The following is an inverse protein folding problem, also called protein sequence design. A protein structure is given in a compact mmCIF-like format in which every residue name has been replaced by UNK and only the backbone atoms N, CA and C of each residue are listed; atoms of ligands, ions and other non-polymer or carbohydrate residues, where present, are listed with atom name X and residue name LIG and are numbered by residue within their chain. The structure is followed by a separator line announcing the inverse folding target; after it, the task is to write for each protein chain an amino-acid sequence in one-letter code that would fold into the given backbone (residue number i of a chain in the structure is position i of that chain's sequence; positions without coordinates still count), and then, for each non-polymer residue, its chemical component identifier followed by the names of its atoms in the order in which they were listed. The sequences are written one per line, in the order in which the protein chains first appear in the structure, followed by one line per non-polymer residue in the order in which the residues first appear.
data_IF_925568221631
#
_entry.id   IF_925568221631
#
_cell.length_a   1.000
_cell.length_b   1.000
_cell.length_c   1.000
_cell.angle_alpha   90.00
_cell.angle_beta   90.00
_cell.angle_gamma   90.00
#
_symmetry.space_group_name_H-M   'P 1'
#
loop_
_entity.id
_entity.type
_entity.pdbx_description
1 polymer ?
#
# COMPACT_ATOMS: atom_id res chain seq x y z
N UNK A 1 -38.87 10.73 -55.75
CA UNK A 1 -39.97 9.56 -55.14
C UNK A 1 -39.66 9.55 -53.76
N UNK A 2 -40.96 9.59 -53.05
CA UNK A 2 -40.57 9.04 -50.85
C UNK A 2 -41.01 7.73 -51.16
N UNK A 3 -40.88 6.84 -49.93
CA UNK A 3 -41.88 5.89 -49.78
C UNK A 3 -41.01 5.30 -48.51
N UNK A 4 -41.86 5.04 -47.28
CA UNK A 4 -41.64 4.24 -45.87
C UNK A 4 -41.65 2.81 -46.00
N UNK A 5 -41.08 2.80 -45.00
CA UNK A 5 -41.61 1.44 -44.45
C UNK A 5 -40.89 1.39 -42.83
N UNK A 6 -41.78 1.63 -41.34
CA UNK A 6 -41.66 1.24 -40.31
C UNK A 6 -41.28 -0.59 -40.21
N UNK A 7 -40.72 -0.92 -38.80
CA UNK A 7 -40.84 -2.10 -38.28
C UNK A 7 -39.44 -2.29 -36.79
N UNK A 8 -40.04 -1.53 -36.13
CA UNK A 8 -40.71 -2.55 -34.74
C UNK A 8 -39.69 -3.47 -34.10
N UNK A 9 -39.14 -3.17 -32.82
CA UNK A 9 -39.15 -3.64 -31.68
C UNK A 9 -38.10 -5.15 -32.08
N UNK A 10 -36.40 -4.69 -31.15
CA UNK A 10 -35.49 -6.04 -30.66
C UNK A 10 -35.33 -5.71 -29.41
N UNK A 11 -36.04 -7.06 -28.63
CA UNK A 11 -36.67 -7.45 -27.64
C UNK A 11 -35.12 -7.94 -27.12
N UNK A 12 -34.21 -7.26 -25.94
CA UNK A 12 -33.63 -7.71 -24.56
C UNK A 12 -32.51 -8.93 -25.05
N UNK A 13 -31.83 -8.39 -24.19
CA UNK A 13 -30.71 -9.71 -22.85
C UNK A 13 -29.25 -9.90 -24.08
N UNK A 14 -28.25 -9.47 -22.64
CA UNK A 14 -27.94 -9.92 -21.63
C UNK A 14 -27.03 -8.42 -21.32
N UNK A 15 -27.17 -7.97 -20.08
CA UNK A 15 -25.99 -7.06 -19.54
C UNK A 15 -24.72 -8.02 -19.20
N UNK A 16 -23.79 -7.92 -19.98
CA UNK A 16 -22.39 -8.13 -19.65
C UNK A 16 -22.08 -6.81 -18.85
N UNK A 17 -22.45 -6.42 -17.82
CA UNK A 17 -21.63 -5.65 -16.76
C UNK A 17 -20.84 -6.50 -16.01
N UNK A 18 -19.50 -6.41 -16.55
CA UNK A 18 -18.30 -7.01 -16.39
C UNK A 18 -17.61 -7.06 -14.71
N UNK A 19 -18.36 -8.03 -14.15
CA UNK A 19 -17.90 -8.35 -12.71
C UNK A 19 -16.85 -8.64 -12.94
N UNK A 20 -15.60 -7.31 -13.17
CA UNK A 20 -14.74 -7.31 -12.87
C UNK A 20 -14.36 -7.18 -11.46
N UNK A 21 -13.31 -8.59 -11.40
CA UNK A 21 -13.46 -8.91 -9.75
C UNK A 21 -12.42 -7.99 -9.02
N UNK A 22 -12.53 -6.81 -8.12
CA UNK A 22 -11.93 -6.17 -7.33
C UNK A 22 -11.35 -7.32 -6.54
N UNK A 23 -10.12 -7.48 -7.21
CA UNK A 23 -8.92 -8.57 -5.83
C UNK A 23 -8.63 -7.46 -5.14
N UNK A 24 -9.70 -7.76 -3.75
CA UNK A 24 -9.16 -7.08 -2.33
C UNK A 24 -8.17 -8.02 -2.08
N UNK A 25 -6.94 -7.26 -2.54
CA UNK A 25 -5.61 -7.44 -1.48
C UNK A 25 -5.47 -7.12 -0.21
N UNK A 26 -5.46 -8.24 0.69
CA UNK A 26 -5.09 -7.69 2.30
C UNK A 26 -4.04 -6.95 2.70
N UNK A 27 -4.36 -5.97 3.15
CA UNK A 27 -3.54 -4.98 3.50
C UNK A 27 -3.38 -5.21 5.07
N UNK A 28 -1.52 -5.08 5.34
CA UNK A 28 -1.01 -5.30 6.86
C UNK A 28 -0.45 -3.63 7.03
N UNK A 29 -1.09 -3.67 8.50
CA UNK A 29 -0.49 -1.91 9.08
C UNK A 29 1.19 -2.71 9.33
N UNK A 30 2.34 -2.21 9.44
CA UNK A 30 3.18 -2.09 9.86
C UNK A 30 3.54 -0.85 11.14
N UNK A 31 3.90 -1.19 12.30
CA UNK A 31 4.08 -0.44 13.18
C UNK A 31 5.63 -0.78 13.48
N UNK A 32 6.34 0.51 13.77
CA UNK A 32 7.33 0.61 14.53
C UNK A 32 7.84 2.11 15.12
N UNK A 33 8.99 1.70 15.80
CA UNK A 33 9.48 2.98 16.80
C UNK A 33 10.82 2.65 16.67
N UNK A 34 11.33 4.39 16.11
CA UNK A 34 13.00 4.52 15.32
C UNK A 34 13.47 5.77 16.38
N UNK A 35 14.38 5.54 16.72
CA UNK A 35 15.48 5.90 18.05
C UNK A 35 16.67 6.24 17.78
N UNK A 36 17.19 6.93 18.19
CA UNK A 36 18.62 7.58 18.70
C UNK A 36 19.60 6.60 18.95
N UNK A 37 20.35 5.46 18.38
CA UNK A 37 21.23 4.27 19.22
C UNK A 37 22.09 4.85 20.01
N UNK A 38 22.41 5.80 20.43
CA UNK A 38 22.92 6.42 21.70
C UNK A 38 22.78 6.81 23.11
N UNK A 39 21.22 7.72 22.59
CA UNK A 39 20.69 8.54 23.45
C UNK A 39 19.64 7.74 23.79
N UNK A 40 19.14 6.70 22.91
CA UNK A 40 17.49 6.32 23.26
C UNK A 40 16.24 7.31 22.62
N UNK A 41 16.90 8.39 22.52
CA UNK A 41 15.83 9.75 22.24
C UNK A 41 14.71 9.01 20.95
N UNK A 42 13.61 9.20 21.06
CA UNK A 42 12.83 9.03 19.59
C UNK A 42 13.55 10.08 18.31
N UNK A 43 13.28 9.33 17.51
CA UNK A 43 13.51 10.49 16.14
C UNK A 43 12.38 10.80 15.64
N UNK A 44 11.97 11.91 16.00
CA UNK A 44 10.49 12.70 15.24
C UNK A 44 11.10 12.74 13.62
N UNK A 45 9.57 13.18 12.65
CA UNK A 45 9.90 12.81 11.47
C UNK A 45 11.34 12.10 10.81
N UNK A 46 11.88 11.07 11.16
CA UNK A 46 12.49 10.05 10.37
C UNK A 46 11.74 9.89 9.14
N UNK A 47 12.59 9.50 8.14
CA UNK A 47 11.43 8.94 7.07
C UNK A 47 11.75 7.32 6.52
N UNK A 48 10.48 7.14 6.67
CA UNK A 48 10.48 5.18 6.52
C UNK A 48 10.06 5.22 4.79
N UNK A 49 11.11 4.65 4.11
CA UNK A 49 10.62 4.74 2.95
C UNK A 49 10.91 2.88 2.36
N UNK A 50 10.12 2.38 1.49
CA UNK A 50 9.87 1.08 0.76
C UNK A 50 10.51 1.68 -0.51
N UNK A 51 11.80 1.07 -0.41
CA UNK A 51 12.95 0.68 -1.98
C UNK A 51 12.24 0.47 -3.17
N UNK A 52 12.16 1.17 -3.72
CA UNK A 52 11.48 1.06 -5.50
C UNK A 52 10.71 0.89 -5.67
N UNK A 53 9.79 1.84 -4.52
CA UNK A 53 8.31 2.26 -4.57
C UNK A 53 8.51 3.88 -4.41
N UNK A 54 6.96 4.49 -4.56
CA UNK A 54 6.64 6.19 -3.57
C UNK A 54 6.54 5.59 -2.27
N UNK A 55 6.06 4.64 -1.81
CA UNK A 55 5.54 4.34 -0.44
C UNK A 55 6.30 4.56 0.70
N UNK A 56 6.01 5.51 1.57
CA UNK A 56 6.59 5.77 2.66
C UNK A 56 5.79 6.51 3.57
N UNK A 57 6.51 6.19 5.18
CA UNK A 57 5.69 7.58 5.83
C UNK A 57 6.52 8.05 6.87
N UNK A 58 6.37 9.32 7.43
CA UNK A 58 7.66 9.57 8.55
C UNK A 58 7.11 9.16 9.98
N UNK A 59 8.06 9.44 10.75
CA UNK A 59 8.02 9.45 12.26
C UNK A 59 7.06 10.65 13.20
N UNK A 60 6.21 10.33 13.90
CA UNK A 60 5.36 10.99 14.52
C UNK A 60 6.74 11.98 15.48
N UNK A 61 6.39 12.44 16.69
CA UNK A 61 6.65 12.90 17.82
C UNK A 61 7.33 12.37 18.93
N UNK A 62 7.13 11.21 18.73
CA UNK A 62 7.43 10.03 19.61
C UNK A 62 8.29 9.07 19.08
N UNK A 63 8.41 9.11 17.78
CA UNK A 63 9.42 8.11 16.90
C UNK A 63 8.98 7.19 16.20
N UNK A 64 7.13 7.41 16.57
CA UNK A 64 6.41 5.69 15.79
C UNK A 64 6.47 6.14 14.67
N UNK A 65 6.22 5.16 13.65
CA UNK A 65 5.68 5.01 12.55
C UNK A 65 4.66 4.11 12.26
N UNK A 66 3.43 4.24 11.25
CA UNK A 66 2.71 3.55 10.98
C UNK A 66 2.81 3.50 9.57
N UNK A 67 2.73 2.47 8.50
CA UNK A 67 3.07 2.08 7.06
C UNK A 67 2.13 1.06 6.53
N UNK A 68 0.58 1.16 5.78
CA UNK A 68 0.53 0.49 5.38
C UNK A 68 1.12 -0.63 4.27
N UNK A 69 0.85 -1.83 4.06
CA UNK A 69 1.51 -2.79 2.93
C UNK A 69 0.59 -3.78 2.65
N UNK A 70 0.50 -4.67 1.59
CA UNK A 70 0.18 -5.69 1.19
C UNK A 70 0.95 -6.33 1.33
N UNK A 71 0.37 -7.98 1.46
CA UNK A 71 1.58 -9.06 2.04
C UNK A 71 2.79 -9.21 0.51
N UNK A 72 4.41 -9.38 0.64
CA UNK A 72 5.09 -9.66 0.11
C UNK A 72 6.52 -8.99 0.98
N UNK A 73 7.54 -9.26 0.06
CA UNK A 73 8.75 -8.77 0.54
C UNK A 73 9.04 -7.64 0.29
N UNK A 74 9.61 -6.94 1.33
CA UNK A 74 9.90 -5.35 1.29
C UNK A 74 11.56 -5.17 1.76
N UNK A 75 12.10 -4.16 1.32
CA UNK A 75 13.16 -3.66 2.35
C UNK A 75 12.90 -2.19 2.25
N UNK A 76 12.95 -1.68 3.39
CA UNK A 76 12.28 -0.46 4.27
C UNK A 76 14.07 0.36 4.59
N UNK A 77 14.23 1.54 3.88
CA UNK A 77 15.11 2.68 4.23
C UNK A 77 14.69 3.63 5.27
N UNK A 78 15.20 3.47 6.33
CA UNK A 78 15.45 4.43 7.55
C UNK A 78 16.34 5.56 7.17
N UNK A 79 15.28 6.82 7.08
CA UNK A 79 16.68 7.81 6.95
C UNK A 79 16.35 9.41 7.50
N UNK A 80 17.35 9.91 8.07
CA UNK A 80 17.19 11.47 9.05
C UNK A 80 18.02 12.12 9.13
N UNK A 81 17.65 13.39 8.99
CA UNK A 81 18.78 14.50 8.49
C UNK A 81 20.07 14.57 9.76
N UNK A 82 21.08 14.31 9.37
CA UNK A 82 22.39 14.00 10.08
C UNK A 82 22.94 12.59 10.60
N UNK A 83 22.13 11.67 10.04
CA UNK A 83 21.90 10.12 10.69
C UNK A 83 22.78 9.35 9.20
N UNK A 84 23.26 8.33 9.25
CA UNK A 84 23.75 7.18 8.56
C UNK A 84 22.14 6.96 8.42
N UNK A 85 21.76 6.97 7.06
CA UNK A 85 20.44 5.15 6.81
C UNK A 85 20.82 3.94 6.90
N UNK A 86 19.77 3.33 7.20
CA UNK A 86 19.82 2.24 7.50
C UNK A 86 18.95 1.38 6.67
N UNK A 87 18.94 0.74 6.16
CA UNK A 87 18.16 -0.58 5.40
C UNK A 87 17.56 -1.68 6.31
N UNK A 88 16.69 -2.42 6.15
CA UNK A 88 15.59 -3.31 6.64
C UNK A 88 15.20 -4.01 5.63
N UNK A 89 15.04 -5.78 5.67
CA UNK A 89 14.65 -6.34 4.94
C UNK A 89 13.01 -6.57 5.87
N UNK A 90 11.70 -6.70 5.25
CA UNK A 90 10.54 -6.88 5.88
C UNK A 90 9.48 -7.81 5.14
N UNK A 91 9.55 -9.27 5.85
CA UNK A 91 8.62 -9.80 5.46
C UNK A 91 7.13 -9.95 5.75
N UNK A 92 5.96 -9.95 4.83
CA UNK A 92 4.64 -9.33 5.29
C UNK A 92 3.49 -11.04 4.78
N UNK A 93 3.18 -11.58 5.25
CA UNK A 93 2.75 -12.70 5.26
C UNK A 93 1.35 -12.68 5.86
N UNK A 94 0.20 -12.97 5.39
CA UNK A 94 -1.43 -13.64 5.50
C UNK A 94 -1.27 -13.79 6.87
N UNK A 95 -1.19 -13.49 7.96
CA UNK A 95 -2.13 -13.93 9.27
C UNK A 95 -2.21 -15.41 9.63
N UNK A 96 -2.76 -15.84 8.37
CA UNK A 96 -3.13 -17.53 8.20
C UNK A 96 -2.20 -17.99 8.14
N UNK A 97 -0.71 -17.89 7.91
CA UNK A 97 0.65 -18.80 7.49
C UNK A 97 1.40 -18.36 8.35
N UNK A 98 1.69 -18.04 9.74
CA UNK A 98 3.05 -18.07 10.78
C UNK A 98 3.15 -19.33 10.30
N UNK A 99 4.70 -19.46 10.68
CA UNK A 99 5.50 -20.68 10.52
C UNK A 99 5.79 -21.03 12.30
#
# INVERSE_FOLDING_TARGET
MLKFRNILLGLVLPACIGLSSMELHAQNTVHGHILDALTGEPLAAASVTVLGTNTGTTTDNQGHFELVLPDGNYRLRISFVGYSSTEMTLSLHPASRSP
#
